data_IF_120975239865
#
_entry.id   IF_120975239865
#
_cell.length_a   1.000
_cell.length_b   1.000
_cell.length_c   1.000
_cell.angle_alpha   90.00
_cell.angle_beta   90.00
_cell.angle_gamma   90.00
#
_symmetry.space_group_name_H-M   'P 1'
#
loop_
_entity.id
_entity.type
_entity.pdbx_description
1 polymer ?
#
# COMPACT_ATOMS: atom_id res chain seq x y z
N UNK A 1 12.64 7.17 -28.51
CA UNK A 1 11.70 7.81 -27.21
C UNK A 1 11.33 6.32 -26.04
N UNK A 2 11.07 6.65 -24.97
CA UNK A 2 10.66 6.12 -24.07
C UNK A 2 9.60 4.97 -24.58
N UNK A 3 10.17 3.93 -24.48
CA UNK A 3 9.64 2.52 -24.43
C UNK A 3 9.04 2.13 -23.06
N UNK A 4 9.85 1.89 -22.37
CA UNK A 4 9.42 1.95 -20.42
C UNK A 4 9.04 2.61 -19.64
N UNK A 5 8.26 2.80 -18.30
CA UNK A 5 8.45 3.65 -17.11
C UNK A 5 8.99 2.82 -15.92
N UNK A 6 9.61 3.60 -15.36
CA UNK A 6 10.18 3.13 -13.99
C UNK A 6 9.71 4.04 -13.52
N UNK A 7 9.02 3.90 -11.96
CA UNK A 7 8.45 4.72 -11.27
C UNK A 7 8.76 3.97 -9.46
N UNK A 8 9.82 5.00 -9.25
CA UNK A 8 10.17 5.12 -7.99
C UNK A 8 9.60 5.36 -6.73
N UNK A 9 9.17 4.04 -6.01
CA UNK A 9 8.21 5.03 -5.33
C UNK A 9 8.64 4.65 -3.52
N UNK A 10 9.19 6.02 -2.90
CA UNK A 10 9.68 6.31 -1.67
C UNK A 10 8.55 6.31 -0.91
N UNK A 11 7.99 4.98 -0.34
CA UNK A 11 6.45 4.40 0.34
C UNK A 11 7.03 6.03 1.86
N UNK A 12 5.55 6.97 2.03
CA UNK A 12 5.96 8.10 3.24
C UNK A 12 7.09 9.09 3.17
N UNK A 13 7.72 9.02 2.06
CA UNK A 13 8.66 10.18 1.87
C UNK A 13 8.49 11.17 2.58
N UNK A 14 7.37 12.16 2.28
CA UNK A 14 7.37 13.44 2.34
C UNK A 14 6.88 13.73 4.56
N UNK A 15 6.66 14.70 4.61
CA UNK A 15 7.24 15.30 6.32
C UNK A 15 6.84 16.54 6.48
N UNK A 16 6.70 16.88 7.53
CA UNK A 16 6.62 18.60 7.93
C UNK A 16 8.00 19.03 8.56
N UNK A 17 8.24 19.94 8.97
CA UNK A 17 9.25 21.03 9.08
C UNK A 17 9.87 20.45 10.57
N UNK A 18 10.92 20.16 11.07
CA UNK A 18 11.19 19.55 12.69
C UNK A 18 12.14 20.71 12.72
N UNK A 19 11.70 20.77 14.72
CA UNK A 19 12.86 21.90 15.06
C UNK A 19 13.93 21.23 15.40
N UNK A 20 14.39 19.75 15.06
CA UNK A 20 15.04 19.35 15.70
C UNK A 20 16.33 19.24 14.07
N UNK A 21 15.80 19.58 12.99
CA UNK A 21 16.05 19.74 11.78
C UNK A 21 16.20 21.66 11.34
N UNK A 22 16.05 22.51 12.33
CA UNK A 22 16.09 23.71 11.89
C UNK A 22 15.24 24.19 10.88
N UNK A 23 13.90 23.36 11.53
CA UNK A 23 12.90 23.98 10.77
C UNK A 23 12.84 23.55 9.19
N UNK A 24 13.33 22.29 8.82
CA UNK A 24 13.64 21.50 7.50
C UNK A 24 12.71 20.52 7.71
N UNK A 25 11.88 19.87 6.67
CA UNK A 25 11.88 18.54 6.41
C UNK A 25 12.73 17.42 6.59
N UNK A 26 12.63 16.46 6.64
CA UNK A 26 13.68 15.25 6.81
C UNK A 26 14.16 15.49 5.46
N UNK A 27 13.41 15.22 4.37
CA UNK A 27 14.12 15.26 3.01
C UNK A 27 14.32 16.34 2.89
N UNK A 28 14.18 17.58 3.29
CA UNK A 28 15.25 19.17 3.02
C UNK A 28 16.61 19.09 3.92
N UNK A 29 16.60 18.31 4.48
CA UNK A 29 17.47 18.62 5.50
C UNK A 29 18.67 17.03 4.78
N UNK A 30 18.08 16.06 4.18
CA UNK A 30 19.03 15.26 3.77
C UNK A 30 20.01 15.58 2.81
N UNK A 31 21.07 14.47 2.69
CA UNK A 31 22.23 15.16 2.28
C UNK A 31 21.87 14.21 0.45
N UNK A 32 20.75 14.56 -0.63
CA UNK A 32 20.68 13.34 -1.43
C UNK A 32 21.31 13.97 -3.04
N UNK A 33 22.30 13.97 -2.80
CA UNK A 33 22.59 14.36 -4.24
C UNK A 33 22.12 13.69 -5.45
N UNK A 34 21.91 12.13 -5.33
CA UNK A 34 21.43 11.54 -6.42
C UNK A 34 20.01 11.80 -6.81
N UNK A 35 19.29 12.27 -5.95
CA UNK A 35 17.96 12.64 -5.65
C UNK A 35 18.15 13.67 -6.45
N UNK A 36 18.81 14.63 -6.06
CA UNK A 36 19.01 16.08 -6.71
C UNK A 36 19.41 16.24 -8.28
N UNK A 37 20.33 15.27 -8.72
CA UNK A 37 20.87 15.32 -10.42
C UNK A 37 19.08 15.20 -10.64
N UNK A 38 18.66 13.78 -10.51
CA UNK A 38 17.48 13.61 -11.15
C UNK A 38 16.92 14.36 -11.33
N UNK A 39 16.31 15.39 -10.01
CA UNK A 39 15.27 16.68 -10.22
C UNK A 39 15.85 17.66 -11.18
N UNK A 40 16.88 18.24 -10.66
CA UNK A 40 17.90 19.17 -12.01
C UNK A 40 17.96 18.76 -13.39
N UNK A 41 17.62 17.33 -13.42
CA UNK A 41 17.38 17.08 -15.07
C UNK A 41 16.43 16.73 -15.58
N UNK A 42 15.34 17.00 -14.86
CA UNK A 42 13.82 16.77 -15.04
C UNK A 42 12.64 17.28 -15.14
N UNK A 43 11.14 17.07 -15.42
CA UNK A 43 10.26 17.68 -14.75
C UNK A 43 10.03 17.41 -13.61
N UNK A 44 9.72 18.53 -12.62
CA UNK A 44 9.54 18.82 -11.34
C UNK A 44 7.90 19.13 -11.04
N UNK A 45 6.97 18.55 -10.01
CA UNK A 45 6.01 19.06 -9.47
C UNK A 45 6.15 18.36 -8.26
N UNK A 46 4.81 18.84 -7.69
CA UNK A 46 4.46 17.96 -6.18
C UNK A 46 2.78 16.89 -6.89
N UNK A 47 2.81 15.80 -5.79
CA UNK A 47 2.22 14.93 -6.14
C UNK A 47 1.22 14.73 -4.68
N UNK A 48 -0.12 14.01 -4.80
CA UNK A 48 -1.20 13.88 -3.58
C UNK A 48 -2.12 12.81 -4.35
N UNK A 49 -2.14 11.65 -3.95
CA UNK A 49 -3.00 10.69 -4.15
C UNK A 49 -3.98 10.85 -3.97
N UNK A 50 -4.72 11.71 -3.25
CA UNK A 50 -6.06 12.26 -2.77
C UNK A 50 -5.99 14.21 -2.93
N UNK A 51 -6.71 14.48 -1.80
CA UNK A 51 -6.61 15.86 -1.85
C UNK A 51 -5.81 16.43 -1.12
N UNK A 52 -5.40 17.84 -1.16
CA UNK A 52 -4.44 18.39 0.06
C UNK A 52 -5.00 18.23 1.81
N UNK A 53 -4.02 17.71 2.72
CA UNK A 53 -4.67 17.64 3.57
C UNK A 53 -5.88 16.47 4.20
N UNK A 54 -5.51 15.47 3.38
CA UNK A 54 -6.75 14.03 3.21
C UNK A 54 -5.27 12.96 3.28
N UNK A 55 -5.02 12.70 4.74
CA UNK A 55 -3.99 11.54 5.14
C UNK A 55 -4.92 10.22 4.32
N UNK A 56 -4.04 9.29 3.58
CA UNK A 56 -4.10 8.12 2.94
C UNK A 56 -3.26 7.10 3.78
N UNK A 57 -3.78 6.22 3.54
CA UNK A 57 -3.04 4.57 3.87
C UNK A 57 -2.58 4.04 2.50
N UNK A 58 -1.38 3.63 2.94
CA UNK A 58 -0.71 3.33 1.06
C UNK A 58 -1.18 2.39 0.42
N UNK A 59 -2.22 1.47 0.98
CA UNK A 59 -2.92 0.84 -0.07
C UNK A 59 -4.11 2.24 -0.54
N UNK A 60 -4.83 2.66 -0.09
CA UNK A 60 -5.23 3.62 -1.00
C UNK A 60 -4.86 4.86 -1.58
N UNK A 61 -3.36 4.98 -1.50
CA UNK A 61 -2.64 6.09 -2.13
C UNK A 61 -2.26 5.32 -3.53
N UNK A 62 -1.22 3.69 -3.49
CA UNK A 62 -1.33 3.45 -4.56
C UNK A 62 -2.49 2.84 -5.46
N UNK A 63 -3.53 2.40 -4.73
CA UNK A 63 -4.72 2.20 -5.99
C UNK A 63 -5.22 3.63 -6.63
N UNK A 64 -5.06 5.06 -6.07
CA UNK A 64 -5.49 6.02 -7.00
C UNK A 64 -3.87 6.10 -7.84
N UNK A 65 -2.24 6.22 -7.35
CA UNK A 65 -1.39 6.20 -8.00
C UNK A 65 -0.98 5.71 -9.37
N UNK A 66 -1.94 4.08 -9.37
CA UNK A 66 -2.32 3.17 -10.74
C UNK A 66 -3.44 3.60 -11.34
N UNK A 67 -4.01 4.55 -11.13
CA UNK A 67 -5.20 5.19 -11.60
C UNK A 67 -6.36 4.46 -11.09
N UNK A 68 -7.09 3.55 -9.99
CA UNK A 68 -7.92 3.43 -9.96
C UNK A 68 -8.78 4.69 -9.10
N UNK A 69 -9.94 4.55 -8.57
CA UNK A 69 -11.30 5.50 -8.57
C UNK A 69 -10.92 5.16 -6.97
N UNK A 70 -11.47 5.90 -5.96
CA UNK A 70 -12.00 5.10 -4.61
C UNK A 70 -13.18 4.56 -4.48
N UNK A 71 -14.11 4.47 -5.39
CA UNK A 71 -14.86 3.23 -5.87
C UNK A 71 -14.60 1.62 -5.87
N UNK A 72 -13.63 2.27 -6.94
CA UNK A 72 -12.92 0.55 -7.14
C UNK A 72 -11.85 -0.15 -6.00
N UNK A 73 -12.06 0.82 -4.78
CA UNK A 73 -10.70 0.15 -3.86
C UNK A 73 -11.65 -0.94 -3.15
N UNK A 74 -11.35 -2.22 -3.70
CA UNK A 74 -11.87 -3.32 -3.08
C UNK A 74 -11.52 -3.83 -1.41
N UNK A 75 -10.92 -2.73 -0.61
CA UNK A 75 -11.21 -3.11 0.80
C UNK A 75 -9.83 -3.91 1.32
N UNK A 76 -8.64 -3.12 2.40
CA UNK A 76 -7.51 -4.15 2.59
C UNK A 76 -7.46 -5.49 3.22
N UNK A 77 -9.05 -5.90 3.48
CA UNK A 77 -8.70 -7.29 4.11
C UNK A 77 -8.45 -8.33 3.17
N UNK A 78 -9.06 -7.92 1.72
CA UNK A 78 -9.32 -8.58 0.18
C UNK A 78 -7.59 -8.33 0.11
N UNK A 79 -7.46 -7.69 -0.02
CA UNK A 79 -5.95 -6.92 -0.68
C UNK A 79 -4.68 -8.32 0.16
N UNK A 80 -4.90 -8.06 1.30
CA UNK A 80 -4.12 -8.77 2.14
C UNK A 80 -3.96 -10.15 1.69
N UNK A 81 -5.52 -10.84 1.62
CA UNK A 81 -6.03 -12.29 1.11
C UNK A 81 -5.35 -12.57 -0.06
N UNK A 82 -5.36 -11.84 -1.17
CA UNK A 82 -4.58 -12.07 -2.21
C UNK A 82 -2.73 -12.16 -2.32
N UNK A 83 -2.64 -11.11 -0.95
CA UNK A 83 -0.84 -11.20 -0.96
C UNK A 83 -0.60 -12.46 -0.34
N UNK A 84 -1.17 -13.18 0.33
CA UNK A 84 -1.28 -14.26 1.11
C UNK A 84 -1.38 -15.57 0.32
N UNK A 85 -1.77 -15.15 -0.73
CA UNK A 85 -1.85 -16.44 -1.65
C UNK A 85 -3.36 -17.05 -1.86
N UNK A 86 -3.93 -16.38 -0.71
CA UNK A 86 -5.66 -16.71 -1.00
C UNK A 86 -6.26 -16.48 -2.29
N UNK A 87 -7.39 -16.77 -2.51
CA UNK A 87 -8.29 -16.82 -3.76
C UNK A 87 -9.57 -16.63 -3.55
N UNK A 88 -10.05 -15.82 -2.74
CA UNK A 88 -11.56 -15.24 -2.20
C UNK A 88 -12.42 -15.33 -2.94
N UNK A 89 -14.00 -16.25 -3.06
CA UNK A 89 -14.49 -16.34 -3.77
C UNK A 89 -15.41 -14.97 -4.34
N UNK A 90 -16.48 -15.14 -5.26
CA UNK A 90 -16.92 -13.38 -5.41
C UNK A 90 -18.06 -13.43 -4.08
N UNK A 91 -18.30 -13.02 -3.43
CA UNK A 91 -18.85 -12.33 -2.38
C UNK A 91 -18.40 -12.90 -1.05
N UNK A 92 -17.58 -12.99 -0.78
CA UNK A 92 -16.43 -13.37 -0.05
C UNK A 92 -16.05 -12.51 0.64
N UNK A 93 -16.23 -11.82 2.13
CA UNK A 93 -15.95 -10.72 2.96
C UNK A 93 -14.70 -11.64 3.34
N UNK A 94 -13.55 -10.47 3.48
CA UNK A 94 -11.82 -10.82 3.99
C UNK A 94 -11.70 -9.39 4.83
N UNK A 95 -11.28 -9.37 6.52
CA UNK A 95 -10.59 -8.93 7.19
C UNK A 95 -9.60 -8.69 7.49
N UNK A 96 -8.33 -7.87 7.85
CA UNK A 96 -7.41 -7.95 8.39
C UNK A 96 -7.85 -8.75 10.26
N UNK A 97 -6.47 -9.58 10.38
CA UNK A 97 -6.92 -9.51 12.07
C UNK A 97 -5.56 -10.01 12.61
N UNK A 98 -5.60 -9.51 13.65
CA UNK A 98 -4.70 -10.55 14.45
C UNK A 98 -5.01 -10.27 16.03
N UNK A 99 -3.88 -11.34 17.04
CA UNK A 99 -4.49 -11.61 18.31
C UNK A 99 -3.89 -10.43 18.97
N UNK A 100 -4.28 -9.63 19.76
CA UNK A 100 -3.84 -9.24 21.38
C UNK A 100 -4.07 -9.30 22.33
N UNK A 101 -3.71 -8.32 23.15
CA UNK A 101 -4.28 -8.87 24.91
C UNK A 101 -5.28 -7.89 25.10
N UNK A 102 -6.40 -8.56 25.85
CA UNK A 102 -7.41 -7.66 26.06
C UNK A 102 -8.02 -8.04 27.58
N UNK A 103 -8.03 -7.00 28.20
CA UNK A 103 -8.93 -7.23 30.20
C UNK A 103 -10.43 -7.21 29.91
N UNK A 104 -11.44 -7.89 30.72
CA UNK A 104 -12.63 -7.29 30.64
C UNK A 104 -12.64 -6.08 32.05
N UNK A 105 -13.05 -5.30 31.58
CA UNK A 105 -13.14 -3.84 32.51
C UNK A 105 -15.41 -3.15 31.87
N UNK A 106 -15.72 -3.75 33.76
CA UNK A 106 -16.95 -2.86 33.40
C UNK A 106 -18.03 -3.64 32.29
N UNK A 107 -17.69 -5.29 32.06
CA UNK A 107 -17.92 -6.29 31.19
C UNK A 107 -17.57 -5.86 29.67
N UNK A 108 -17.03 -4.94 29.77
CA UNK A 108 -16.28 -4.81 28.44
C UNK A 108 -14.93 -5.02 27.78
N UNK A 109 -14.80 -5.57 26.98
CA UNK A 109 -13.29 -5.92 26.71
C UNK A 109 -12.07 -3.96 26.70
N UNK A 110 -11.26 -4.12 27.06
CA UNK A 110 -10.33 -2.87 27.36
C UNK A 110 -9.17 -3.67 26.49
N UNK A 111 -8.27 -2.95 25.40
CA UNK A 111 -7.36 -3.24 24.77
C UNK A 111 -5.98 -3.21 25.66
N UNK A 112 -5.92 -3.89 26.86
CA UNK A 112 -4.56 -3.58 27.37
C UNK A 112 -3.18 -3.63 26.43
N UNK A 113 -3.00 -4.61 25.17
CA UNK A 113 -1.66 -4.33 24.34
C UNK A 113 -2.11 -5.08 23.21
N UNK A 114 -2.04 -4.07 22.13
CA UNK A 114 -2.37 -4.00 20.41
C UNK A 114 -1.08 -5.68 19.83
N UNK A 115 -0.19 -4.70 20.29
CA UNK A 115 0.85 -6.36 20.27
C UNK A 115 1.36 -6.88 21.02
N UNK A 116 1.22 -7.79 21.63
CA UNK A 116 1.91 -8.67 23.11
C UNK A 116 3.12 -8.97 22.81
N UNK A 117 4.15 -9.35 23.48
CA UNK A 117 5.38 -9.79 23.43
C UNK A 117 5.00 -11.47 21.91
N UNK A 118 6.17 -11.27 21.06
CA UNK A 118 6.07 -11.79 19.93
C UNK A 118 6.02 -13.36 20.31
N UNK A 119 4.86 -14.43 20.49
CA UNK A 119 5.17 -15.66 20.69
C UNK A 119 6.48 -16.42 19.95
N UNK A 120 6.55 -17.92 20.45
CA UNK A 120 7.46 -18.95 19.48
C UNK A 120 6.55 -19.35 18.40
N UNK A 121 7.16 -19.47 17.18
CA UNK A 121 6.05 -19.28 16.26
C UNK A 121 5.46 -20.78 15.73
N UNK A 122 5.68 -22.01 17.44
CA UNK A 122 4.84 -23.49 17.10
C UNK A 122 3.58 -22.38 18.25
N UNK A 123 4.01 -21.74 19.23
CA UNK A 123 3.05 -21.00 19.98
C UNK A 123 1.55 -20.31 19.08
N UNK A 124 2.00 -19.80 18.71
CA UNK A 124 1.27 -18.90 17.51
C UNK A 124 0.41 -19.46 16.69
N UNK A 125 1.04 -20.99 15.76
CA UNK A 125 0.19 -21.90 15.02
C UNK A 125 -0.48 -22.52 15.79
N UNK A 126 -0.46 -22.54 17.10
CA UNK A 126 -1.51 -23.33 18.06
C UNK A 126 -2.53 -21.94 18.54
N UNK A 127 -2.42 -21.20 18.76
CA UNK A 127 -3.10 -20.27 18.73
C UNK A 127 -4.17 -20.00 17.53
N UNK A 128 -3.83 -20.16 16.72
CA UNK A 128 -4.53 -19.58 15.41
C UNK A 128 -5.01 -21.07 15.02
N UNK A 129 -5.04 -22.32 15.30
CA UNK A 129 -5.54 -23.70 15.22
C UNK A 129 -6.52 -23.78 16.19
N UNK A 130 -6.70 -22.89 17.53
CA UNK A 130 -7.55 -22.71 18.47
C UNK A 130 -9.07 -22.05 17.79
N UNK A 131 -8.72 -21.34 16.76
CA UNK A 131 -9.94 -20.62 16.32
C UNK A 131 -9.92 -20.63 15.04
N UNK A 132 -9.27 -21.28 14.10
CA UNK A 132 -9.29 -20.92 12.63
C UNK A 132 -10.64 -21.47 11.93
N UNK A 133 -11.79 -21.63 12.62
CA UNK A 133 -13.07 -22.03 12.07
C UNK A 133 -14.18 -21.56 12.94
N UNK A 134 -15.07 -21.19 12.47
CA UNK A 134 -16.39 -20.64 13.25
C UNK A 134 -17.40 -21.03 12.44
N UNK A 135 -18.58 -21.06 12.94
CA UNK A 135 -20.01 -20.78 11.99
C UNK A 135 -21.10 -20.47 12.71
N UNK A 136 -21.76 -19.31 12.14
CA UNK A 136 -22.68 -18.77 13.07
C UNK A 136 -24.04 -18.04 11.95
N UNK A 137 -25.39 -18.60 12.41
CA UNK A 137 -26.23 -18.68 11.51
C UNK A 137 -26.31 -18.28 9.70
N UNK A 138 -25.42 -19.51 9.58
CA UNK A 138 -25.41 -19.67 7.85
C UNK A 138 -24.55 -18.81 7.34
N UNK A 139 -23.26 -18.00 8.16
CA UNK A 139 -22.24 -17.68 8.32
C UNK A 139 -20.85 -18.62 8.46
N UNK A 140 -20.18 -18.79 7.47
CA UNK A 140 -19.02 -19.34 8.01
C UNK A 140 -17.94 -17.71 7.60
N UNK A 141 -16.81 -18.53 8.64
CA UNK A 141 -15.65 -17.81 9.20
C UNK A 141 -14.65 -18.78 9.22
N UNK A 142 -13.51 -18.55 8.94
CA UNK A 142 -12.27 -18.66 8.63
C UNK A 142 -11.14 -18.12 9.21
N UNK A 143 -10.05 -18.17 9.99
CA UNK A 143 -8.88 -17.61 9.89
C UNK A 143 -7.58 -17.90 9.55
N UNK A 144 -7.10 -17.10 8.30
CA UNK A 144 -5.97 -17.32 7.98
C UNK A 144 -4.61 -16.96 8.43
N UNK A 145 -3.51 -17.41 8.80
CA UNK A 145 -2.14 -17.23 9.40
C UNK A 145 -1.85 -16.35 8.06
N UNK A 146 -0.93 -15.11 8.54
CA UNK A 146 0.17 -14.67 7.46
C UNK A 146 1.30 -15.11 8.42
N UNK A 147 1.85 -14.27 9.08
CA UNK A 147 3.09 -14.42 9.67
C UNK A 147 2.90 -13.39 11.42
N UNK A 148 3.58 -14.43 11.96
CA UNK A 148 3.32 -13.55 13.88
C UNK A 148 2.00 -13.89 14.22
N UNK A 149 1.25 -13.05 14.54
CA UNK A 149 0.02 -12.82 15.34
C UNK A 149 -0.67 -12.49 14.13
N UNK A 150 -0.51 -12.09 13.26
CA UNK A 150 -1.27 -11.34 11.93
C UNK A 150 -1.41 -12.18 11.08
N UNK A 151 -2.92 -12.62 10.78
CA UNK A 151 -3.27 -13.20 9.30
C UNK A 151 -5.07 -12.39 8.94
N UNK A 152 -6.18 -13.41 8.11
CA UNK A 152 -7.13 -12.51 7.64
C UNK A 152 -7.98 -13.40 7.78
N UNK A 153 -9.61 -13.21 8.44
CA UNK A 153 -10.44 -13.54 8.43
C UNK A 153 -11.39 -13.61 7.45
N UNK A 154 -11.88 -14.67 7.02
CA UNK A 154 -12.43 -14.57 5.49
C UNK A 154 -14.00 -14.98 6.28
N UNK A 155 -15.01 -14.63 5.35
CA UNK A 155 -16.76 -15.04 6.06
C UNK A 155 -17.13 -15.13 4.58
N UNK A 156 -18.20 -16.56 4.65
CA UNK A 156 -18.60 -16.78 3.43
C UNK A 156 -20.04 -16.80 4.13
N UNK A 157 -21.28 -16.46 3.04
CA UNK A 157 -22.64 -16.65 3.26
C UNK A 157 -23.24 -15.52 2.40
N UNK A 158 -24.55 -14.90 2.75
CA UNK A 158 -24.91 -13.80 2.78
C UNK A 158 -24.19 -12.51 3.65
N UNK A 159 -22.97 -12.32 3.39
CA UNK A 159 -21.97 -11.47 4.15
C UNK A 159 -21.95 -9.46 2.88
N UNK A 160 -21.36 -8.38 3.55
CA UNK A 160 -21.40 -7.47 3.28
C UNK A 160 -19.89 -6.62 3.93
N UNK A 161 -19.32 -6.50 3.34
CA UNK A 161 -17.97 -5.74 3.73
C UNK A 161 -17.91 -4.61 4.90
N UNK A 162 -19.31 -4.11 4.57
CA UNK A 162 -19.78 -3.12 5.20
C UNK A 162 -20.29 -2.44 6.54
N UNK A 163 -19.05 -2.94 7.28
CA UNK A 163 -19.10 -3.29 9.44
C UNK A 163 -17.86 -2.55 9.63
N UNK A 164 -17.93 -2.00 10.60
CA UNK A 164 -17.12 -1.35 11.52
C UNK A 164 -15.66 -2.25 12.00
N UNK A 165 -14.39 -1.95 11.95
CA UNK A 165 -13.48 -1.90 12.46
C UNK A 165 -13.62 -2.49 14.25
N UNK A 166 -13.10 -3.35 14.79
CA UNK A 166 -12.77 -3.77 16.44
C UNK A 166 -11.64 -3.87 16.59
N UNK A 167 -11.10 -3.19 16.02
CA UNK A 167 -9.50 -2.20 16.87
C UNK A 167 -9.41 -1.16 16.69
N UNK A 168 -9.11 -0.43 18.39
CA UNK A 168 -9.50 0.76 18.48
C UNK A 168 -7.36 1.55 18.33
N UNK A 169 -6.55 0.58 17.64
CA UNK A 169 -5.18 0.75 17.17
C UNK A 169 -4.47 1.43 18.45
N UNK A 170 -4.97 2.14 19.70
CA UNK A 170 -4.21 2.66 20.61
C UNK A 170 -4.88 1.43 22.16
N UNK A 171 -3.74 1.28 23.08
CA UNK A 171 -3.87 0.66 24.07
C UNK A 171 -4.42 1.86 25.22
N UNK A 172 -5.07 1.08 25.77
CA UNK A 172 -6.14 1.50 27.28
C UNK A 172 -7.38 1.69 26.65
N UNK A 173 -7.90 1.95 25.31
CA UNK A 173 -9.25 1.87 24.22
C UNK A 173 -9.98 1.04 24.69
N UNK A 174 -10.83 1.03 24.86
CA UNK A 174 -12.53 -0.05 24.52
C UNK A 174 -12.03 -0.58 22.93
N UNK A 175 -12.64 -2.00 22.67
CA UNK A 175 -12.72 -2.45 21.89
C UNK A 175 -13.67 -2.13 21.10
N UNK A 176 -14.21 -1.79 20.10
CA UNK A 176 -15.63 -1.27 19.91
C UNK A 176 -15.92 -2.81 19.06
N UNK A 177 -17.54 -2.34 19.19
CA UNK A 177 -18.24 -4.15 18.64
C UNK A 177 -18.45 -3.75 17.45
N UNK A 178 -18.63 -4.70 16.47
CA UNK A 178 -19.06 -4.95 14.63
C UNK A 178 -19.68 -4.58 14.57
N UNK A 179 -20.25 -3.77 14.18
CA UNK A 179 -21.36 -2.79 13.53
C UNK A 179 -21.93 -2.75 12.31
N UNK A 180 -23.00 -3.02 11.95
CA UNK A 180 -22.87 -2.59 10.07
C UNK A 180 -22.82 -0.96 9.91
N UNK A 181 -21.97 -0.30 9.05
CA UNK A 181 -21.83 0.68 8.60
C UNK A 181 -23.38 1.40 8.43
N UNK A 182 -23.15 2.98 8.30
CA UNK A 182 -24.42 3.61 8.09
C UNK A 182 -25.02 3.40 6.41
N UNK A 183 -26.66 3.33 6.63
CA UNK A 183 -27.12 3.05 5.26
C UNK A 183 -26.97 1.78 4.71
N UNK A 184 -26.10 0.83 5.40
CA UNK A 184 -26.03 -0.50 5.27
C UNK A 184 -27.29 -1.33 4.92
N UNK A 185 -26.92 -2.57 4.32
CA UNK A 185 -28.20 -3.66 4.07
C UNK A 185 -28.07 -4.79 5.50
N UNK A 186 -29.14 -5.73 5.13
CA UNK A 186 -29.19 -6.57 5.93
C UNK A 186 -28.07 -7.52 5.82
N UNK A 187 -27.34 -7.60 4.88
CA UNK A 187 -26.13 -8.90 4.45
C UNK A 187 -24.80 -7.96 5.49
N UNK A 188 -24.94 -6.25 5.70
CA UNK A 188 -23.53 -6.17 6.85
C UNK A 188 -24.10 -6.44 7.90
N UNK A 189 -25.65 -6.27 8.57
CA UNK A 189 -25.91 -6.61 9.84
C UNK A 189 -25.82 -7.70 10.10
N UNK A 190 -25.74 -9.08 9.26
CA UNK A 190 -25.60 -10.04 9.51
C UNK A 190 -24.48 -10.82 9.37
N UNK A 191 -23.45 -9.77 8.82
CA UNK A 191 -21.73 -10.04 8.91
C UNK A 191 -21.31 -9.26 10.36
N UNK A 192 -21.46 -8.18 10.33
CA UNK A 192 -21.07 -7.81 12.65
C UNK A 192 -21.84 -8.71 13.06
N UNK A 193 -23.15 -9.37 13.02
CA UNK A 193 -22.98 -10.32 14.31
C UNK A 193 -22.69 -11.92 14.40
N UNK A 194 -22.54 -12.22 13.12
CA UNK A 194 -22.08 -13.12 12.49
C UNK A 194 -20.13 -12.87 13.26
N UNK A 195 -19.55 -11.90 12.99
CA UNK A 195 -18.35 -11.21 13.62
C UNK A 195 -18.40 -11.13 15.02
N UNK A 196 -18.99 -10.56 15.63
CA UNK A 196 -18.93 -10.31 16.88
C UNK A 196 -19.16 -12.00 17.64
N UNK A 197 -20.16 -13.03 17.56
CA UNK A 197 -20.32 -14.29 17.82
C UNK A 197 -18.78 -15.08 17.43
N UNK A 198 -18.30 -15.00 16.29
CA UNK A 198 -16.40 -15.23 16.28
C UNK A 198 -15.73 -14.66 17.39
N UNK A 199 -15.79 -13.55 17.37
CA UNK A 199 -14.67 -12.45 18.43
C UNK A 199 -14.86 -13.49 19.60
N UNK A 200 -16.48 -13.17 20.43
CA UNK A 200 -16.64 -13.86 21.75
C UNK A 200 -16.05 -15.52 21.60
N UNK A 201 -16.27 -16.16 20.68
CA UNK A 201 -15.81 -17.57 20.53
C UNK A 201 -14.25 -17.17 20.94
N UNK A 202 -13.46 -16.51 19.94
CA UNK A 202 -12.04 -16.71 20.05
C UNK A 202 -11.67 -16.26 21.30
N UNK A 203 -12.61 -15.57 21.94
CA UNK A 203 -11.94 -14.75 23.24
C UNK A 203 -11.85 -16.01 24.10
N UNK A 204 -13.25 -16.71 24.39
CA UNK A 204 -13.19 -18.05 25.15
C UNK A 204 -11.91 -18.84 24.91
N UNK A 205 -12.05 -19.26 23.67
CA UNK A 205 -11.12 -20.36 23.76
C UNK A 205 -9.55 -19.87 23.77
N UNK A 206 -9.36 -18.87 23.58
CA UNK A 206 -7.57 -17.95 23.70
C UNK A 206 -7.49 -17.76 25.27
N UNK A 207 -8.68 -17.06 25.93
CA UNK A 207 -8.37 -17.00 27.48
C UNK A 207 -7.99 -18.91 28.09
N UNK A 208 -8.81 -19.66 27.52
CA UNK A 208 -8.23 -20.70 27.99
C UNK A 208 -7.12 -21.79 27.56
N UNK A 209 -7.00 -21.17 27.07
CA UNK A 209 -5.53 -22.21 25.83
C UNK A 209 -4.07 -22.02 26.64
N UNK A 210 -3.70 -22.92 26.52
CA UNK A 210 -2.56 -23.41 27.42
C UNK A 210 -0.80 -22.05 27.31
N UNK A 211 -1.03 -22.09 26.19
CA UNK A 211 -0.06 -20.81 25.74
C UNK A 211 -0.48 -19.94 26.71
N UNK A 212 -1.71 -19.67 27.33
CA UNK A 212 -1.73 -18.39 27.70
C UNK A 212 -1.29 -18.69 29.49
N UNK A 213 -1.79 -19.67 29.89
CA UNK A 213 -1.24 -20.12 31.00
C UNK A 213 0.20 -20.29 31.64
N UNK A 214 1.37 -20.59 30.56
CA UNK A 214 2.91 -20.26 30.47
C UNK A 214 3.19 -19.08 30.16
N UNK A 215 2.27 -18.28 29.40
CA UNK A 215 2.79 -16.78 29.41
C UNK A 215 2.47 -16.23 30.88
N UNK A 216 1.37 -16.57 31.77
CA UNK A 216 1.14 -15.90 32.49
C UNK A 216 2.40 -16.21 33.42
N UNK A 217 2.39 -17.49 33.17
CA UNK A 217 3.88 -18.02 34.37
C UNK A 217 5.36 -17.42 34.13
N UNK A 218 5.41 -16.66 33.47
CA UNK A 218 6.47 -16.34 32.42
C UNK A 218 6.40 -15.09 32.63
N UNK A 219 5.38 -14.10 33.48
CA UNK A 219 4.85 -12.69 33.30
C UNK A 219 4.94 -12.26 32.47
N UNK A 220 4.42 -12.68 31.32
CA UNK A 220 4.00 -12.05 29.78
C UNK A 220 2.40 -12.02 29.74
N UNK A 221 2.38 -10.76 28.73
CA UNK A 221 1.07 -10.50 28.31
C UNK A 221 0.72 -11.67 27.89
N UNK A 222 -1.11 -12.15 28.35
CA UNK A 222 -1.59 -13.32 27.47
C UNK A 222 -1.94 -12.75 25.90
N UNK A 223 -2.03 -13.56 25.23
CA UNK A 223 -2.71 -13.25 23.63
C UNK A 223 -3.79 -14.18 23.51
N UNK A 224 -5.27 -12.71 24.45
CA UNK A 224 -6.08 -13.64 24.63
C UNK A 224 -7.63 -13.00 23.42
N UNK A 225 -7.69 -12.12 22.86
CA UNK A 225 -8.21 -11.69 22.36
C UNK A 225 -8.11 -11.57 20.38
N UNK A 226 -8.44 -11.78 19.37
CA UNK A 226 -8.31 -10.97 18.09
C UNK A 226 -9.65 -9.81 18.10
N UNK A 227 -8.84 -8.92 17.01
CA UNK A 227 -9.24 -8.00 16.58
C UNK A 227 -9.35 -8.13 14.96
N UNK A 228 -10.08 -7.40 14.18
CA UNK A 228 -10.35 -7.06 13.13
C UNK A 228 -10.63 -6.12 12.50
N UNK A 229 -10.62 -5.70 11.31
CA UNK A 229 -10.24 -4.38 10.83
C UNK A 229 -10.08 -4.32 9.53
N UNK A 230 -10.81 -3.09 8.71
CA UNK A 230 -10.23 -2.63 7.20
C UNK A 230 -11.28 -4.08 6.27
N UNK A 231 -12.49 -4.23 6.66
CA UNK A 231 -13.24 -5.54 5.58
C UNK A 231 -13.44 -4.97 4.09
N UNK A 232 -13.09 -5.95 3.30
CA UNK A 232 -13.30 -6.19 2.00
C UNK A 232 -13.42 -6.99 1.67
N UNK A 233 -14.12 -6.95 -0.02
CA UNK A 233 -14.65 -8.29 -0.89
C UNK A 233 -13.96 -7.42 -2.53
N UNK A 234 -14.06 -8.90 -3.42
CA UNK A 234 -13.79 -8.72 -4.31
C UNK A 234 -15.17 -7.24 -5.51
N UNK A 235 -14.31 -6.39 -5.91
CA UNK A 235 -15.27 -5.92 -6.82
C UNK A 235 -15.19 -6.14 -8.19
N UNK A 236 -15.58 -4.52 -8.83
CA UNK A 236 -15.62 -4.63 -10.47
C UNK A 236 -14.04 -4.02 -10.27
N UNK A 237 -12.99 -4.42 -10.75
CA UNK A 237 -11.41 -3.57 -10.99
C UNK A 237 -10.95 -3.99 -11.66
N UNK A 238 -10.97 -3.20 -12.96
CA UNK A 238 -9.90 -3.17 -14.12
C UNK A 238 -9.05 -3.52 -13.79
N UNK A 239 -7.71 -4.88 -14.29
CA UNK A 239 -6.55 -4.52 -14.24
C UNK A 239 -5.77 -3.32 -15.39
N UNK A 240 -4.98 -2.58 -14.56
CA UNK A 240 -3.92 -2.13 -15.00
C UNK A 240 -3.49 -1.88 -16.81
N UNK A 241 -3.02 -3.24 -17.04
CA UNK A 241 -2.67 -3.42 -18.03
C UNK A 241 -4.22 -3.05 -19.26
N UNK A 242 -5.24 -3.47 -18.61
CA UNK A 242 -6.56 -3.34 -19.59
C UNK A 242 -7.08 -1.73 -19.64
N UNK A 243 -6.57 -1.36 -18.57
CA UNK A 243 -6.74 0.12 -18.51
C UNK A 243 -5.93 0.92 -19.36
N UNK A 244 -4.84 0.99 -19.35
CA UNK A 244 -3.31 1.36 -19.86
C UNK A 244 -2.82 1.32 -20.60
N UNK A 245 -3.04 -0.27 -21.32
CA UNK A 245 -2.55 -0.65 -22.52
C UNK A 245 -0.99 -0.87 -22.53
N UNK A 246 -0.47 -0.91 -21.04
CA UNK A 246 0.91 -1.38 -20.59
C UNK A 246 1.22 -2.77 -20.00
N UNK A 247 2.51 -3.47 -19.98
CA UNK A 247 2.73 -4.26 -19.62
C UNK A 247 3.57 -3.90 -18.17
N UNK A 248 2.54 -4.56 -16.82
CA UNK A 248 3.39 -3.77 -15.68
C UNK A 248 3.77 -4.94 -14.70
N UNK A 249 4.56 -4.77 -14.18
CA UNK A 249 5.43 -5.58 -13.12
C UNK A 249 5.63 -4.69 -11.71
N UNK A 250 5.99 -4.94 -10.74
CA UNK A 250 6.13 -4.82 -9.11
C UNK A 250 7.30 -5.43 -8.73
N UNK A 251 8.02 -4.51 -8.10
CA UNK A 251 9.62 -5.22 -7.70
C UNK A 251 9.16 -4.57 -6.06
N UNK A 252 8.45 -4.86 -5.37
CA UNK A 252 7.95 -4.88 -3.54
C UNK A 252 7.67 -5.99 -2.92
N UNK A 253 7.52 -5.64 -1.64
CA UNK A 253 7.95 -6.77 -0.65
C UNK A 253 6.65 -6.37 0.24
N UNK A 254 6.31 -7.51 1.13
CA UNK A 254 5.39 -7.33 1.95
C UNK A 254 3.44 -7.81 1.28
N UNK A 255 3.09 -8.61 2.23
CA UNK A 255 1.99 -9.00 1.87
C UNK A 255 0.86 -8.02 0.97
N UNK A 256 0.41 -7.05 1.86
CA UNK A 256 0.00 -5.90 0.99
C UNK A 256 0.40 -5.45 -0.34
N UNK A 257 2.19 -5.08 -0.45
CA UNK A 257 2.14 -5.16 -2.01
C UNK A 257 1.94 -5.95 -3.11
N UNK A 258 2.28 -7.07 -2.32
CA UNK A 258 1.72 -8.53 -3.47
C UNK A 258 0.28 -8.70 -3.57
N UNK A 259 -0.64 -8.71 -2.65
CA UNK A 259 -1.89 -8.53 -2.56
C UNK A 259 -2.23 -7.15 -3.94
N UNK A 260 -2.23 -5.84 -3.91
CA UNK A 260 -2.07 -4.49 -4.97
C UNK A 260 -2.16 -5.40 -6.07
N UNK A 261 -0.73 -5.79 -6.30
CA UNK A 261 0.01 -6.25 -7.05
C UNK A 261 -1.07 -7.54 -8.28
N UNK A 262 -1.21 -8.58 -7.62
CA UNK A 262 -2.10 -9.40 -8.02
C UNK A 262 -3.62 -8.75 -8.22
N UNK A 263 -3.86 -7.62 -6.97
CA UNK A 263 -5.56 -7.47 -7.88
C UNK A 263 -5.74 -6.23 -9.14
N UNK A 264 -4.78 -5.98 -9.42
CA UNK A 264 -4.34 -4.85 -10.44
C UNK A 264 -3.49 -5.72 -11.56
N UNK A 265 -3.25 -6.82 -11.60
CA UNK A 265 -2.27 -7.51 -12.45
C UNK A 265 -1.39 -7.07 -13.00
N UNK A 266 -0.18 -6.71 -11.74
CA UNK A 266 0.99 -6.65 -12.13
C UNK A 266 2.05 -7.91 -11.88
N UNK A 267 2.97 -8.18 -12.75
CA UNK A 267 3.76 -9.39 -12.26
C UNK A 267 4.70 -8.84 -11.43
N UNK A 268 4.75 -9.97 -10.47
CA UNK A 268 5.53 -10.12 -9.05
C UNK A 268 6.98 -10.59 -9.71
N UNK A 269 8.08 -9.42 -9.37
CA UNK A 269 9.82 -9.24 -9.62
C UNK A 269 10.14 -9.47 -7.70
N UNK A 270 11.06 -10.62 -7.75
CA UNK A 270 12.11 -10.43 -6.35
C UNK A 270 12.15 -9.19 -5.40
N UNK A 271 11.55 -9.17 -4.82
CA UNK A 271 11.93 -8.23 -3.95
C UNK A 271 12.15 -8.80 -2.23
N UNK A 272 12.95 -8.85 -1.16
CA UNK A 272 13.73 -9.06 0.12
C UNK A 272 13.73 -7.71 1.09
N UNK A 273 13.32 -7.52 1.62
CA UNK A 273 13.74 -6.89 3.27
C UNK A 273 14.85 -7.63 4.00
N UNK A 274 16.01 -6.89 3.72
CA UNK A 274 17.12 -7.38 4.80
C UNK A 274 17.58 -6.86 6.18
N UNK A 275 16.93 -5.43 6.13
CA UNK A 275 16.87 -4.48 7.31
C UNK A 275 17.93 -3.71 6.36
N UNK A 276 18.70 -3.59 5.50
CA UNK A 276 19.55 -2.28 4.93
C UNK A 276 18.67 -1.53 4.47
N UNK A 277 17.91 -0.44 4.43
CA UNK A 277 17.27 0.26 3.06
C UNK A 277 17.79 0.10 1.74
N UNK A 278 19.47 0.80 2.14
CA UNK A 278 20.16 1.11 1.10
C UNK A 278 20.59 0.11 0.25
N UNK A 279 20.83 -1.34 0.79
CA UNK A 279 21.32 -2.52 0.29
C UNK A 279 19.98 -2.95 -0.40
N UNK A 280 18.72 -2.84 -0.11
CA UNK A 280 17.16 -3.57 -0.63
C UNK A 280 17.07 -2.95 -1.65
N UNK A 281 17.07 -1.21 -1.77
CA UNK A 281 16.45 -0.64 -2.54
C UNK A 281 17.79 -0.60 -3.98
N UNK A 282 18.89 -0.96 -3.88
CA UNK A 282 19.68 -1.10 -4.63
C UNK A 282 19.59 -2.34 -5.19
N UNK A 283 19.23 -3.63 -4.64
CA UNK A 283 19.04 -4.68 -5.34
C UNK A 283 17.43 -4.96 -5.99
N UNK A 284 16.76 -3.90 -5.91
CA UNK A 284 15.27 -3.68 -6.67
C UNK A 284 15.21 -2.74 -7.81
N UNK A 285 16.39 -1.94 -7.21
CA UNK A 285 16.65 -1.30 -8.87
C UNK A 285 17.32 -1.97 -10.07
N UNK A 286 18.42 -2.92 -9.49
CA UNK A 286 19.12 -3.80 -10.14
C UNK A 286 17.83 -4.74 -11.20
N UNK A 287 17.01 -5.18 -10.04
CA UNK A 287 15.61 -6.09 -10.40
C UNK A 287 15.01 -5.48 -11.92
N UNK A 288 14.43 -4.03 -11.56
CA UNK A 288 13.97 -3.13 -12.32
C UNK A 288 15.09 -2.84 -13.79
N UNK A 289 15.95 -2.72 -13.69
CA UNK A 289 16.99 -2.68 -14.93
C UNK A 289 17.15 -3.75 -15.62
N UNK A 290 17.00 -5.03 -15.10
CA UNK A 290 17.01 -6.67 -15.88
C UNK A 290 15.84 -6.54 -16.36
N UNK A 291 14.49 -6.43 -16.05
CA UNK A 291 13.63 -6.48 -16.46
C UNK A 291 12.87 -5.65 -17.65
N UNK A 292 13.50 -4.40 -17.67
CA UNK A 292 12.98 -3.45 -18.55
C UNK A 292 12.85 -3.35 -19.97
N UNK A 293 13.35 -4.74 -20.33
CA UNK A 293 13.19 -5.07 -21.79
C UNK A 293 11.99 -5.75 -22.24
N UNK A 294 11.18 -6.16 -21.08
CA UNK A 294 9.90 -7.04 -20.98
C UNK A 294 8.94 -6.38 -20.35
N UNK A 295 9.00 -5.45 -19.57
CA UNK A 295 7.77 -4.23 -19.14
C UNK A 295 7.89 -2.96 -20.01
N UNK A 296 6.31 -2.41 -19.79
CA UNK A 296 6.45 -1.06 -20.53
C UNK A 296 5.62 -0.13 -19.10
N UNK A 297 5.94 -0.91 -17.76
CA UNK A 297 5.40 0.00 -16.52
C UNK A 297 6.46 -0.91 -15.53
N UNK A 298 7.35 -0.32 -14.60
CA UNK A 298 8.07 -1.28 -13.38
C UNK A 298 8.03 0.16 -12.41
N UNK A 299 6.94 -0.59 -11.25
CA UNK A 299 6.78 0.04 -10.03
C UNK A 299 7.68 -0.79 -9.02
N UNK A 300 8.98 0.34 -8.66
CA UNK A 300 10.14 -0.26 -7.73
C UNK A 300 9.62 0.65 -6.36
N UNK A 301 9.26 0.12 -5.45
CA UNK A 301 8.66 0.43 -4.15
C UNK A 301 9.84 -0.06 -2.73
N UNK A 302 9.96 0.92 -2.03
CA UNK A 302 10.33 1.12 -0.69
C UNK A 302 9.64 1.49 0.58
N UNK A 303 9.44 0.45 1.54
CA UNK A 303 8.91 1.28 2.63
C UNK A 303 9.72 2.09 4.04
N UNK A 304 10.70 1.91 3.53
CA UNK A 304 11.73 2.06 4.42
C UNK A 304 11.58 3.75 5.08
N UNK A 305 11.14 4.37 4.44
CA UNK A 305 11.10 6.15 4.49
C UNK A 305 9.83 6.45 5.57
N UNK A 306 8.71 5.24 5.66
CA UNK A 306 7.35 4.77 6.14
C UNK A 306 7.55 4.41 7.28
N UNK A 307 8.15 3.19 7.06
CA UNK A 307 8.98 2.61 8.95
C UNK A 307 9.48 3.26 9.43
N UNK A 308 10.65 4.41 9.18
CA UNK A 308 11.43 4.95 9.61
C UNK A 308 10.57 5.80 10.38
N UNK A 309 9.81 6.75 9.89
CA UNK A 309 8.99 7.93 10.35
C UNK A 309 7.59 7.20 11.02
N UNK A 310 7.26 6.39 11.42
CA UNK A 310 6.41 5.52 12.52
C UNK A 310 6.98 5.55 13.89
N UNK A 311 8.74 5.88 13.63
CA UNK A 311 9.23 5.33 14.99
C UNK A 311 9.64 6.61 15.92
N UNK A 312 9.22 8.07 15.44
CA UNK A 312 8.58 9.45 15.47
C UNK A 312 9.92 9.96 15.86
N UNK A 313 11.44 10.07 15.25
CA UNK A 313 12.42 10.09 14.71
C UNK A 313 12.60 10.69 13.30
N UNK A 314 12.82 12.16 13.56
CA UNK A 314 12.73 12.86 11.86
C UNK A 314 14.59 12.61 11.87
N UNK A 315 14.91 12.38 12.90
CA UNK A 315 16.82 11.78 12.64
C UNK A 315 17.00 10.43 12.08
N UNK A 316 16.12 9.48 12.11
CA UNK A 316 16.29 8.12 12.01
C UNK A 316 15.56 8.18 10.30
N UNK A 317 14.50 9.13 10.13
CA UNK A 317 14.00 9.35 8.90
C UNK A 317 15.16 9.84 7.54
N UNK A 318 15.44 10.36 8.19
CA UNK A 318 16.96 11.89 7.71
C UNK A 318 18.04 10.68 7.35
N UNK A 319 17.88 9.62 8.17
CA UNK A 319 19.44 9.13 7.68
C UNK A 319 19.39 7.94 6.55
N UNK A 320 17.79 7.51 6.89
CA UNK A 320 16.85 6.31 5.98
C UNK A 320 17.23 7.00 4.33
N UNK A 321 16.58 8.03 4.69
CA UNK A 321 16.46 9.10 3.33
C UNK A 321 18.60 9.17 2.48
N UNK A 322 19.10 9.50 2.97
CA UNK A 322 20.54 9.65 2.58
C UNK A 322 20.86 8.47 2.20
N UNK A 323 20.68 6.93 3.19
CA UNK A 323 21.37 5.49 2.76
C UNK A 323 20.41 5.02 1.48
N UNK A 324 18.71 5.74 1.22
CA UNK A 324 18.41 5.49 -0.28
C UNK A 324 18.81 6.13 -1.45
N UNK A 325 19.43 7.63 -1.00
CA UNK A 325 19.54 8.36 -2.14
C UNK A 325 21.12 8.06 -2.65
N UNK A 326 22.13 7.29 -1.72
CA UNK A 326 23.41 6.39 -1.88
C UNK A 326 23.18 5.14 -3.08
N UNK A 327 21.69 4.57 -2.49
CA UNK A 327 21.31 3.35 -3.72
C UNK A 327 20.96 3.62 -4.67
N UNK A 328 20.09 4.77 -4.95
CA UNK A 328 19.88 5.65 -6.40
C UNK A 328 21.25 6.10 -7.14
N UNK A 329 22.02 6.43 -6.34
CA UNK A 329 23.43 6.40 -6.82
C UNK A 329 24.02 5.37 -7.47
N UNK A 330 24.17 4.29 -6.96
CA UNK A 330 24.58 3.31 -7.13
C UNK A 330 24.07 2.21 -8.33
N UNK A 331 22.97 2.11 -8.15
CA UNK A 331 21.70 1.30 -8.96
C UNK A 331 21.22 2.32 -10.23
N UNK A 332 20.85 3.44 -10.22
CA UNK A 332 19.68 3.97 -11.03
C UNK A 332 20.76 3.92 -12.02
N UNK A 333 22.10 4.93 -12.67
CA UNK A 333 22.87 5.38 -13.28
C UNK A 333 22.54 4.73 -14.74
N UNK A 334 22.30 3.48 -14.95
CA UNK A 334 22.20 2.83 -16.07
C UNK A 334 20.68 2.93 -16.52
N UNK A 335 19.66 2.99 -15.41
CA UNK A 335 18.12 3.35 -16.48
C UNK A 335 17.89 4.82 -16.26
N UNK A 336 18.88 6.08 -15.76
CA UNK A 336 18.61 6.86 -16.35
C UNK A 336 19.47 7.66 -17.34
N UNK A 337 20.44 6.73 -18.00
CA UNK A 337 20.84 6.97 -19.03
C UNK A 337 20.26 6.22 -20.29
N UNK A 338 19.54 5.23 -19.96
CA UNK A 338 18.78 4.73 -21.30
C UNK A 338 17.83 5.70 -22.17
N UNK A 339 17.78 5.94 -22.92
CA UNK A 339 16.97 6.69 -23.88
C UNK A 339 15.55 6.11 -24.20
N UNK A 340 15.51 4.59 -24.07
CA UNK A 340 14.31 4.34 -23.78
C UNK A 340 13.59 4.16 -22.57
N UNK A 341 14.21 4.82 -21.60
CA UNK A 341 13.30 4.61 -20.23
C UNK A 341 13.08 6.05 -19.35
N UNK A 342 11.38 6.20 -19.13
CA UNK A 342 11.01 7.28 -18.50
C UNK A 342 11.17 6.69 -17.03
N UNK A 343 11.99 7.51 -16.36
CA UNK A 343 12.57 7.61 -15.14
C UNK A 343 11.84 8.52 -14.36
N UNK A 344 11.13 7.97 -13.01
CA UNK A 344 9.74 8.74 -12.16
C UNK A 344 10.08 8.35 -10.66
N UNK A 345 10.00 9.14 -10.24
CA UNK A 345 10.58 9.38 -9.26
C UNK A 345 9.07 10.43 -7.88
N UNK A 346 8.46 9.27 -6.90
CA UNK A 346 7.98 10.18 -5.77
C UNK A 346 7.85 9.02 -4.73
N UNK A 347 6.94 10.04 -4.02
CA UNK A 347 6.27 8.67 -3.04
C UNK A 347 4.33 8.66 -3.41
N UNK A 348 4.15 7.81 -2.28
CA UNK A 348 3.05 7.55 -2.31
C UNK A 348 1.61 8.95 -1.25
N UNK A 349 2.83 8.70 -0.53
CA UNK A 349 1.80 10.00 1.07
C UNK A 349 3.06 10.54 1.75
N UNK A 350 2.94 11.67 2.44
CA UNK A 350 3.83 11.82 3.59
C UNK A 350 3.25 11.08 4.89
N UNK A 351 4.56 10.63 5.41
CA UNK A 351 4.33 10.42 6.81
C UNK A 351 5.17 11.08 7.98
N UNK A 352 4.38 11.64 9.17
CA UNK A 352 5.28 12.46 9.77
C UNK A 352 6.15 11.90 10.80
N UNK A 353 7.37 12.18 10.84
CA UNK A 353 8.03 11.76 12.07
C UNK A 353 8.02 12.58 13.52
N UNK A 354 7.17 13.20 13.54
CA UNK A 354 6.44 13.29 15.31
C UNK A 354 5.08 13.86 15.20
N UNK A 355 4.86 13.58 16.34
CA UNK A 355 3.35 13.99 16.58
C UNK A 355 1.93 12.45 16.50
N UNK A 356 0.67 13.03 16.88
CA UNK A 356 0.07 11.51 17.13
C UNK A 356 -0.52 11.29 15.63
N UNK A 357 0.00 11.83 14.39
CA UNK A 357 -0.94 10.83 13.22
C UNK A 357 0.06 10.40 12.97
N UNK A 358 -0.70 9.23 11.78
CA UNK A 358 -0.23 8.15 11.00
C UNK A 358 0.86 8.19 9.93
N UNK A 359 -0.30 9.16 9.18
CA UNK A 359 -0.05 10.02 8.05
C UNK A 359 -0.33 11.37 7.69
N UNK A 360 0.37 12.04 7.06
CA UNK A 360 -0.08 13.63 6.62
C UNK A 360 -0.77 13.99 5.33
N UNK A 361 -1.58 15.02 5.44
CA UNK A 361 -2.37 15.02 3.93
C UNK A 361 -1.32 15.99 2.93
N UNK A 362 -0.08 16.63 3.75
CA UNK A 362 1.07 17.30 3.23
C UNK A 362 1.43 16.50 1.53
N UNK A 363 1.07 17.00 0.51
CA UNK A 363 1.71 16.38 -1.08
C UNK A 363 3.82 16.21 -0.62
N UNK A 364 3.59 15.40 -1.79
CA UNK A 364 5.36 14.61 -2.25
C UNK A 364 5.82 15.36 -3.18
N UNK A 365 7.08 15.02 -3.32
CA UNK A 365 7.62 15.71 -4.64
C UNK A 365 7.61 14.50 -5.77
N UNK A 366 7.32 15.02 -6.68
CA UNK A 366 7.27 14.42 -8.03
C UNK A 366 8.27 14.75 -8.98
N UNK A 367 8.98 13.88 -9.85
CA UNK A 367 10.37 14.33 -11.13
C UNK A 367 9.68 13.35 -12.04
N UNK A 368 9.69 13.99 -13.28
CA UNK A 368 9.49 12.63 -14.76
C UNK A 368 11.13 12.83 -15.06
N UNK A 369 11.86 12.33 -15.04
CA UNK A 369 13.37 12.29 -16.29
C UNK A 369 13.14 11.14 -17.40
N UNK A 370 13.98 11.75 -18.27
CA UNK A 370 13.86 11.23 -19.86
C UNK A 370 13.47 11.99 -20.64
N UNK A 371 13.93 11.30 -22.07
CA UNK A 371 13.66 12.14 -23.24
C UNK A 371 12.63 12.69 -23.54
N UNK A 372 12.47 13.56 -23.98
CA UNK A 372 11.18 14.53 -24.13
C UNK A 372 10.58 15.17 -23.20
N UNK A 373 11.04 14.84 -22.03
CA UNK A 373 10.34 15.50 -20.66
C UNK A 373 11.52 17.13 -20.82
N UNK A 374 10.08 18.30 -20.13
CA UNK A 374 10.80 19.04 -19.94
C UNK A 374 11.88 19.73 -18.67
N UNK A 375 12.45 20.31 -19.25
CA UNK A 375 13.41 20.47 -17.34
C UNK A 375 13.33 21.77 -17.34
N UNK A 376 12.88 21.81 -16.20
CA UNK A 376 12.84 22.72 -15.21
C UNK A 376 13.95 23.49 -14.31
N UNK A 377 13.68 24.21 -13.73
CA UNK A 377 14.72 24.90 -12.86
C UNK A 377 14.85 24.66 -11.28
N UNK A 378 14.16 23.32 -10.93
CA UNK A 378 14.17 22.85 -9.56
C UNK A 378 15.63 22.13 -9.42
N UNK A 379 16.42 22.57 -8.57
CA UNK A 379 17.88 21.92 -8.52
C UNK A 379 17.84 20.60 -6.95
N UNK A 380 16.66 20.82 -6.57
CA UNK A 380 16.40 19.63 -5.22
C UNK A 380 15.12 18.88 -5.40
N UNK A 381 15.91 17.98 -5.36
CA UNK A 381 13.92 17.07 -4.97
C UNK A 381 13.86 16.54 -3.48
N UNK A 382 12.94 18.01 -3.02
CA UNK A 382 12.54 17.89 -1.73
C UNK A 382 10.70 18.77 -1.82
N UNK A 383 10.25 18.47 -1.01
CA UNK A 383 8.65 18.95 -0.67
C UNK A 383 8.38 20.43 -1.11
N UNK A 384 9.33 21.68 -0.98
CA UNK A 384 9.34 22.77 -1.37
C UNK A 384 9.96 23.45 -2.29
N UNK A 385 11.03 22.47 -2.81
CA UNK A 385 11.81 23.05 -3.65
C UNK A 385 10.29 22.47 -5.47
N UNK A 386 10.03 21.41 -5.58
CA UNK A 386 9.68 20.57 -6.32
C UNK A 386 7.85 21.17 -6.54
N UNK A 387 7.88 22.51 -5.18
CA UNK A 387 6.50 23.10 -5.48
C UNK A 387 6.84 23.98 -7.04
N UNK A 388 7.45 24.72 -6.82
CA UNK A 388 8.06 25.47 -8.41
C UNK A 388 7.98 25.03 -10.06
N UNK A 389 8.20 23.63 -9.50
CA UNK A 389 8.45 22.78 -11.06
C UNK A 389 7.21 22.72 -11.92
N UNK A 390 7.74 22.55 -13.51
CA UNK A 390 6.57 22.47 -13.83
C UNK A 390 5.60 22.14 -14.40
N UNK A 391 5.61 20.97 -13.19
CA UNK A 391 4.55 19.61 -13.66
C UNK A 391 3.28 20.55 -12.96
N UNK A 392 3.65 21.63 -11.73
CA UNK A 392 2.49 21.69 -10.86
C UNK A 392 1.94 20.73 -10.13
N UNK A 393 1.05 20.76 -9.83
CA UNK A 393 0.24 19.77 -8.73
C UNK A 393 -0.49 18.97 -9.54
N UNK A 394 0.05 17.23 -8.94
CA UNK A 394 -0.39 16.45 -9.72
C UNK A 394 -1.20 15.46 -8.52
N UNK A 395 -2.41 15.13 -8.98
CA UNK A 395 -3.39 14.30 -8.16
C UNK A 395 -3.28 13.02 -8.19
N UNK A 396 -3.50 11.63 -7.55
CA UNK A 396 -4.20 10.55 -7.82
C UNK A 396 -4.25 9.91 -8.77
N UNK A 397 -5.17 9.67 -9.49
CA UNK A 397 -5.15 8.71 -11.10
C UNK A 397 -4.79 9.78 -11.99
N UNK A 398 -4.16 10.92 -11.91
CA UNK A 398 -3.46 11.91 -12.93
C UNK A 398 -1.94 11.12 -13.41
N UNK A 399 -1.29 10.61 -12.69
CA UNK A 399 -0.03 10.34 -12.85
C UNK A 399 -0.23 9.11 -13.92
N UNK A 400 -0.59 7.97 -14.02
CA UNK A 400 -0.78 7.60 -14.96
C UNK A 400 -1.09 7.96 -16.86
N UNK A 401 -1.77 9.09 -16.96
CA UNK A 401 -1.66 9.86 -18.15
C UNK A 401 -0.69 10.80 -18.37
N UNK A 402 -0.02 11.05 -17.11
CA UNK A 402 1.35 11.63 -17.20
C UNK A 402 2.32 10.57 -17.86
N UNK A 403 2.46 9.79 -17.20
CA UNK A 403 3.17 8.82 -17.64
C UNK A 403 3.04 8.30 -19.68
N UNK A 404 1.51 7.84 -19.50
CA UNK A 404 1.18 7.80 -20.90
C UNK A 404 1.87 8.67 -21.78
N UNK A 405 1.36 10.52 -21.71
CA UNK A 405 2.24 11.09 -22.44
C UNK A 405 3.50 11.16 -22.25
N UNK A 406 4.71 10.81 -21.38
CA UNK A 406 5.95 10.62 -21.01
C UNK A 406 6.36 9.59 -22.24
N UNK A 407 5.19 8.44 -22.41
CA UNK A 407 5.86 7.27 -23.22
C UNK A 407 5.19 7.74 -24.49
N UNK A 408 5.12 8.54 -24.96
CA UNK A 408 4.01 8.82 -26.42
C UNK A 408 3.16 8.38 -26.72
N UNK A 409 2.51 7.97 -25.68
CA UNK A 409 1.25 6.70 -25.70
C UNK A 409 -0.28 7.24 -25.38
N UNK A 410 -0.23 8.86 -24.99
CA UNK A 410 -1.46 9.44 -24.84
C UNK A 410 -2.47 9.62 -25.66
N UNK A 411 -3.97 9.01 -25.87
CA UNK A 411 -4.89 9.13 -26.68
C UNK A 411 -5.29 10.32 -26.46
N UNK A 412 -5.25 10.92 -28.26
CA UNK A 412 -6.34 12.08 -28.30
C UNK A 412 -7.82 11.78 -27.58
N UNK A 413 -8.39 12.65 -26.70
CA UNK A 413 -9.94 12.41 -26.11
C UNK A 413 -10.70 12.93 -27.01
N UNK A 414 -11.71 11.92 -27.43
CA UNK A 414 -12.85 12.36 -28.38
C UNK A 414 -12.45 11.01 -29.44
N UNK A 415 -11.83 10.69 -29.98
CA UNK A 415 -11.36 9.57 -30.49
C UNK A 415 -12.06 8.26 -30.30
N UNK A 416 -12.98 7.99 -31.62
CA UNK A 416 -14.06 6.76 -31.21
C UNK A 416 -13.90 5.45 -32.44
N UNK A 417 -13.00 5.18 -32.25
CA UNK A 417 -12.42 4.01 -33.01
C UNK A 417 -12.66 2.48 -32.19
N UNK A 418 -12.81 2.85 -31.47
CA UNK A 418 -13.65 1.38 -30.55
C UNK A 418 -14.82 1.31 -29.69
N UNK A 419 -15.59 0.37 -29.43
CA UNK A 419 -16.72 0.84 -28.45
C UNK A 419 -16.02 1.31 -27.11
N UNK A 420 -15.24 1.27 -26.24
CA UNK A 420 -14.47 1.23 -25.28
C UNK A 420 -13.43 2.16 -25.21
N UNK A 421 -13.00 2.97 -25.69
CA UNK A 421 -11.75 3.61 -26.54
C UNK A 421 -10.51 3.71 -25.05
N UNK A 422 -9.65 3.01 -24.60
CA UNK A 422 -8.67 2.76 -23.89
C UNK A 422 -7.93 4.14 -23.48
N UNK A 423 -7.07 4.36 -22.62
CA UNK A 423 -6.99 5.13 -22.13
C UNK A 423 -5.01 5.86 -23.38
N UNK A 424 -5.00 4.72 -23.49
CA UNK A 424 -3.57 4.38 -24.43
C UNK A 424 -3.71 4.47 -26.23
N UNK A 425 -2.64 5.25 -26.41
CA UNK A 425 -2.56 4.92 -28.16
C UNK A 425 -1.11 4.02 -28.13
N UNK A 426 -1.07 3.05 -29.47
CA UNK A 426 -2.06 2.55 -30.26
C UNK A 426 -3.32 1.73 -29.39
N UNK A 427 -4.42 2.03 -29.36
CA UNK A 427 -5.30 0.98 -28.12
C UNK A 427 -5.90 -0.22 -29.25
N UNK A 428 -6.28 -1.42 -28.82
CA UNK A 428 -6.73 -2.48 -30.12
C UNK A 428 -8.16 -1.97 -30.91
N UNK A 429 -7.76 -2.03 -32.00
CA UNK A 429 -8.84 -1.52 -32.85
C UNK A 429 -8.74 -2.71 -33.59
N UNK A 430 -10.62 -3.30 -34.10
CA UNK A 430 -10.80 -4.33 -35.24
C UNK A 430 -10.55 -3.78 -36.85
N UNK A 431 -9.64 -3.94 -36.90
CA UNK A 431 -9.27 -3.95 -38.39
C UNK A 431 -10.87 -3.95 -39.15
N UNK A 432 -11.16 -3.09 -40.31
CA UNK A 432 -12.22 -3.24 -41.58
C UNK A 432 -11.48 -4.21 -42.29
N UNK A 433 -12.43 -5.25 -42.57
CA UNK A 433 -11.93 -6.16 -43.30
C UNK A 433 -12.77 -6.20 -44.53
N UNK A 434 -12.30 -5.77 -45.75
CA UNK A 434 -12.90 -5.92 -47.01
C UNK A 434 -13.26 -7.52 -47.39
N UNK A 435 -14.58 -8.11 -47.41
CA UNK A 435 -14.73 -9.51 -47.83
C UNK A 435 -14.38 -8.69 -49.34
N UNK A 436 -13.76 -9.88 -50.26
CA UNK A 436 -13.71 -10.14 -51.75
C UNK A 436 -14.79 -10.53 -51.88
N UNK A 437 -15.91 -10.01 -52.56
CA UNK A 437 -16.92 -10.31 -53.06
C UNK A 437 -17.15 -11.68 -54.37
#
# INVERSE_FOLDING_TARGET
>A
MPRACVLLVLDGLGDRSHAALGGLTPLQAAATPHLDAIAAAGANGLYHAGFPGQALPSENAHFAMFGASPEEFPGRGYLEALGMGLSPAPGEVCLLAHFCCAVVEDGCLRLFRDKPEKPAPEEAASLFAAVAAFEHQGVAVRLHRDKGLFGVVTMTGDVSPEVTDTNPMVDGLFLPEPEPMTGAGAAAARTARALRAYLLFARRMLAAHPVNAARAAAGLAPINALVTQRAGMAGPLPRFGARFGLRPASVASGTLFRGIAEALGFDLLPARDTGDPGADLAARLETARAAVADYDFLHVHTKAPDEAAHTKDPLAKKAVIEALDAAVGRAAGPLLADPEVLFAVTADHSTPSSGPLIHGGEPVPLCLHGPGQRVDAVARFDEVSAATGCLGFVRGTQLPYLILNGLERARLVGIRDTPDPPACYPGPVRPFRVEES
#
